data_IF_124017355457
#
_entry.id   IF_124017355457
#
_cell.length_a   1.000
_cell.length_b   1.000
_cell.length_c   1.000
_cell.angle_alpha   90.00
_cell.angle_beta   90.00
_cell.angle_gamma   90.00
#
_symmetry.space_group_name_H-M   'P 1'
#
loop_
_entity.id
_entity.type
_entity.pdbx_description
1 polymer ?
#
# COMPACT_ATOMS: atom_id res chain seq x y z
N UNK A 1 -10.25 -2.22 -17.41
CA UNK A 1 -12.14 -1.48 -16.80
C UNK A 1 -13.04 -2.95 -17.26
N UNK A 2 -13.51 -3.36 -16.19
CA UNK A 2 -14.73 -4.53 -16.52
C UNK A 2 -15.91 -3.96 -17.04
N UNK A 3 -16.60 -4.50 -18.16
CA UNK A 3 -17.61 -3.92 -18.57
C UNK A 3 -18.62 -4.14 -18.01
N UNK A 4 -18.76 -4.07 -16.74
CA UNK A 4 -20.44 -4.37 -15.84
C UNK A 4 -19.97 -3.15 -14.65
N UNK A 5 -19.13 -2.53 -14.74
CA UNK A 5 -18.86 -1.40 -14.15
C UNK A 5 -18.41 -1.84 -12.25
N UNK A 6 -18.30 -2.39 -12.54
CA UNK A 6 -17.96 -2.98 -10.73
C UNK A 6 -15.94 -3.25 -10.81
N UNK A 7 -15.13 -3.23 -9.91
CA UNK A 7 -13.50 -3.79 -9.78
C UNK A 7 -14.03 -4.63 -8.67
N UNK A 8 -12.74 -5.75 -9.05
CA UNK A 8 -12.50 -6.48 -7.90
C UNK A 8 -11.40 -6.34 -7.08
N UNK A 9 -11.29 -4.75 -6.09
CA UNK A 9 -10.63 -4.70 -5.85
C UNK A 9 -9.19 -5.36 -4.99
N UNK A 10 -8.58 -5.26 -4.81
CA UNK A 10 -7.05 -5.47 -3.55
C UNK A 10 -5.95 -4.79 -3.75
N UNK A 11 -5.50 -4.42 -2.03
CA UNK A 11 -4.24 -3.56 -1.88
C UNK A 11 -2.74 -4.79 -1.64
N UNK A 12 -2.23 -4.25 -2.54
CA UNK A 12 -0.50 -4.73 -2.36
C UNK A 12 0.13 -3.87 -1.32
N UNK A 13 1.11 -4.48 -0.41
CA UNK A 13 1.74 -3.84 0.40
C UNK A 13 3.30 -4.35 0.58
N UNK A 14 4.30 -3.42 0.35
CA UNK A 14 5.51 -3.77 0.50
C UNK A 14 6.48 -2.79 1.02
N UNK A 15 7.67 -3.63 1.71
CA UNK A 15 8.35 -2.50 2.23
C UNK A 15 9.43 -2.77 2.18
N UNK A 16 10.73 -1.62 1.24
CA UNK A 16 11.46 -1.42 0.52
C UNK A 16 12.37 -0.80 1.82
N UNK A 17 13.83 -1.02 1.49
CA UNK A 17 14.36 -2.29 0.48
C UNK A 17 14.21 -3.62 1.03
N UNK A 18 14.01 -4.21 0.46
CA UNK A 18 13.13 -5.91 0.36
C UNK A 18 14.20 -6.38 1.58
N UNK A 19 13.06 -6.90 2.45
CA UNK A 19 13.44 -7.97 3.29
C UNK A 19 13.32 -9.50 3.20
N UNK A 20 13.57 -9.51 1.94
CA UNK A 20 13.02 -11.16 1.68
C UNK A 20 11.58 -11.15 1.16
N UNK A 21 10.96 -12.37 0.97
CA UNK A 21 9.63 -12.47 0.72
C UNK A 21 8.70 -12.46 1.20
N UNK A 22 8.70 -12.00 2.60
CA UNK A 22 8.19 -11.29 3.98
C UNK A 22 7.91 -10.16 3.76
N UNK A 23 8.51 -9.13 2.81
CA UNK A 23 8.15 -7.93 2.80
C UNK A 23 6.91 -7.59 1.87
N UNK A 24 6.59 -8.44 1.09
CA UNK A 24 5.54 -8.71 0.33
C UNK A 24 4.02 -8.98 1.02
N UNK A 25 3.52 -7.92 1.10
CA UNK A 25 1.55 -8.70 1.42
C UNK A 25 0.88 -8.37 0.68
N UNK A 26 -0.58 -8.76 0.59
CA UNK A 26 -1.93 -8.70 -0.30
C UNK A 26 -3.03 -8.70 0.45
N UNK A 27 -4.25 -7.95 0.24
CA UNK A 27 -5.43 -8.14 0.73
C UNK A 27 -5.97 -9.87 0.37
N UNK A 28 -7.38 -9.67 0.75
CA UNK A 28 -7.95 -10.60 -0.06
C UNK A 28 -8.62 -9.41 -1.19
N UNK A 29 -8.83 -10.17 -2.06
CA UNK A 29 -9.96 -9.42 -3.06
C UNK A 29 -11.33 -9.20 -2.78
N UNK A 30 -11.91 -8.27 -2.59
CA UNK A 30 -12.94 -7.97 -2.18
C UNK A 30 -13.56 -7.83 -3.96
N UNK A 31 -15.10 -8.72 -4.23
CA UNK A 31 -15.71 -8.90 -5.64
C UNK A 31 -16.27 -7.31 -5.55
N UNK A 32 -16.72 -7.29 -6.60
CA UNK A 32 -17.88 -6.13 -7.46
C UNK A 32 -17.86 -5.35 -6.32
N UNK A 33 -17.30 -4.50 -6.17
CA UNK A 33 -17.51 -3.19 -5.13
C UNK A 33 -16.28 -1.69 -5.36
N UNK A 34 -16.46 -0.96 -5.38
CA UNK A 34 -15.71 0.26 -5.62
C UNK A 34 -15.49 0.99 -3.82
N UNK A 35 -16.01 0.59 -3.20
CA UNK A 35 -15.77 1.12 -1.68
C UNK A 35 -15.38 -0.36 -1.21
N UNK A 36 -13.97 -0.93 -1.47
CA UNK A 36 -13.98 -2.13 -0.72
C UNK A 36 -13.23 -2.12 0.67
N UNK A 37 -13.70 -3.07 1.68
CA UNK A 37 -13.76 -2.58 3.20
C UNK A 37 -12.76 -3.90 3.29
N UNK A 38 -11.68 -3.78 3.71
CA UNK A 38 -10.50 -4.70 3.66
C UNK A 38 -10.96 -5.34 5.61
N UNK A 39 -10.37 -4.43 5.94
CA UNK A 39 -9.90 -4.62 7.35
C UNK A 39 -9.04 -5.62 8.01
N UNK A 40 -7.73 -5.76 7.20
CA UNK A 40 -6.58 -6.51 6.84
C UNK A 40 -5.13 -5.70 7.45
N UNK A 41 -4.66 -6.18 8.75
CA UNK A 41 -3.68 -5.61 9.12
C UNK A 41 -2.50 -6.43 8.81
N UNK A 42 -1.64 -5.93 8.65
CA UNK A 42 0.04 -6.41 8.35
C UNK A 42 0.91 -6.06 9.11
N UNK A 43 1.92 -7.35 9.55
CA UNK A 43 3.42 -7.05 10.88
C UNK A 43 4.02 -6.84 9.83
N UNK A 44 5.36 -5.90 10.32
CA UNK A 44 6.68 -6.45 9.75
C UNK A 44 7.52 -6.17 11.20
N UNK A 45 8.71 -7.07 11.30
CA UNK A 45 9.41 -7.19 11.98
C UNK A 45 10.82 -6.40 12.22
N UNK A 46 10.71 -5.11 12.16
CA UNK A 46 11.55 -4.10 11.88
C UNK A 46 12.37 -3.38 12.90
N UNK A 47 13.46 -3.28 13.09
CA UNK A 47 14.21 -2.36 14.29
C UNK A 47 14.11 -1.24 14.10
N UNK A 48 13.41 -0.59 15.23
CA UNK A 48 13.30 0.98 14.66
C UNK A 48 14.13 1.78 13.91
N UNK A 49 15.56 1.64 14.18
CA UNK A 49 16.86 2.72 13.74
C UNK A 49 16.50 2.13 11.93
N UNK A 50 16.08 0.93 11.74
CA UNK A 50 15.95 0.94 10.51
C UNK A 50 14.78 1.25 10.04
N UNK A 51 13.55 1.69 10.36
CA UNK A 51 12.25 1.92 9.95
C UNK A 51 12.65 3.26 9.49
N UNK A 52 13.52 4.16 9.16
CA UNK A 52 13.88 5.38 9.03
C UNK A 52 14.35 5.11 7.66
N UNK A 53 15.25 3.87 7.39
CA UNK A 53 15.86 3.75 5.90
C UNK A 53 14.36 3.23 5.14
N UNK A 54 13.26 2.63 5.78
CA UNK A 54 12.53 1.65 4.76
C UNK A 54 11.06 2.80 4.30
N UNK A 55 10.88 2.43 3.24
CA UNK A 55 9.75 2.98 2.96
C UNK A 55 8.59 1.29 2.26
N UNK A 56 7.29 2.18 2.49
CA UNK A 56 6.31 1.31 2.52
C UNK A 56 5.71 1.95 1.60
N UNK A 57 5.44 0.72 0.32
CA UNK A 57 4.78 1.04 -0.86
C UNK A 57 3.43 0.43 -0.56
N UNK A 58 2.10 1.07 -0.94
CA UNK A 58 0.77 0.70 -0.99
C UNK A 58 0.44 0.94 -2.38
N UNK A 59 -0.16 -0.14 -3.23
CA UNK A 59 -0.81 0.07 -4.37
C UNK A 59 -2.20 -0.94 -4.05
N UNK A 60 -3.24 -0.24 -4.47
CA UNK A 60 -4.65 -0.90 -5.60
C UNK A 60 -4.57 -1.49 -6.08
N UNK A 61 -5.25 -2.38 -6.59
CA UNK A 61 -5.31 -3.35 -8.17
C UNK A 61 -6.54 -3.80 -8.12
N UNK A 62 -7.08 -3.73 -9.12
CA UNK A 62 -8.31 -4.49 -9.56
C UNK A 62 -7.80 -6.02 -10.64
N UNK A 63 -8.52 -7.01 -9.59
CA UNK A 63 -8.11 -8.20 -9.95
C UNK A 63 -9.17 -9.04 -11.58
N UNK A 64 -8.47 -9.04 -12.47
CA UNK A 64 -9.44 -9.41 -13.96
C UNK A 64 -9.01 -10.91 -13.72
N UNK A 65 -10.29 -11.53 -14.07
CA UNK A 65 -10.35 -13.21 -13.86
C UNK A 65 -10.24 -13.54 -15.20
N UNK A 66 -8.64 -13.82 -15.67
CA UNK A 66 -8.24 -14.21 -16.84
C UNK A 66 -7.44 -12.75 -17.91
N UNK A 67 -7.16 -11.94 -17.55
CA UNK A 67 -6.79 -11.15 -17.69
C UNK A 67 -5.26 -10.04 -17.08
N UNK A 68 -4.48 -9.61 -17.18
CA UNK A 68 -3.81 -8.88 -16.32
C UNK A 68 -4.38 -7.91 -15.29
N UNK A 69 -3.91 -7.47 -14.01
CA UNK A 69 -5.02 -6.82 -13.38
C UNK A 69 -4.65 -5.63 -13.50
N UNK A 70 -5.43 -4.83 -13.50
CA UNK A 70 -5.34 -3.31 -13.85
C UNK A 70 -4.84 -2.68 -12.80
N UNK A 71 -3.89 -1.82 -12.59
CA UNK A 71 -3.47 -0.71 -11.36
C UNK A 71 -4.45 0.10 -11.28
N UNK A 72 -5.44 0.59 -10.08
CA UNK A 72 -6.14 1.60 -9.93
C UNK A 72 -5.35 2.65 -9.35
N UNK A 73 -4.31 2.07 -8.81
CA UNK A 73 -3.74 3.74 -7.66
C UNK A 73 -2.69 2.96 -7.01
N UNK A 74 -1.84 4.76 -6.12
CA UNK A 74 -1.13 3.97 -4.92
C UNK A 74 -0.55 5.20 -4.21
N UNK A 75 0.04 4.70 -3.15
CA UNK A 75 1.14 5.65 -2.43
C UNK A 75 1.95 5.25 -1.51
N UNK A 76 2.62 5.75 -1.19
CA UNK A 76 4.21 5.16 -0.51
C UNK A 76 4.63 6.65 0.31
N UNK A 77 4.65 5.33 1.59
CA UNK A 77 5.30 6.46 2.94
C UNK A 77 6.81 6.07 3.22
N UNK A 78 7.28 7.40 3.67
CA UNK A 78 8.95 7.08 3.42
C UNK A 78 9.55 7.86 3.80
N UNK A 79 10.38 8.41 4.11
CA UNK A 79 11.35 9.46 4.46
C UNK A 79 11.54 10.37 3.30
N UNK A 80 11.49 9.61 1.83
CA UNK A 80 11.61 10.41 0.10
C UNK A 80 10.29 10.50 -0.01
N UNK A 81 9.03 10.17 0.88
CA UNK A 81 7.37 10.95 0.41
C UNK A 81 7.43 12.49 0.31
N UNK A 82 6.18 13.16 0.22
CA UNK A 82 5.83 14.11 -0.04
C UNK A 82 4.73 14.45 0.70
N UNK A 83 4.35 15.63 1.50
CA UNK A 83 2.78 15.89 2.18
C UNK A 83 2.40 15.39 3.08
N UNK A 84 1.18 14.64 2.50
CA UNK A 84 0.30 13.74 4.30
C UNK A 84 1.32 12.49 3.99
N UNK A 85 2.16 11.91 3.11
CA UNK A 85 2.53 10.79 3.13
C UNK A 85 4.07 10.85 4.19
N UNK A 86 4.41 11.74 3.82
CA UNK A 86 5.65 11.97 4.76
C UNK A 86 5.33 12.44 6.23
N UNK A 87 4.19 13.07 6.33
CA UNK A 87 4.16 13.27 7.71
C UNK A 87 3.40 12.39 8.35
N UNK A 88 2.50 10.81 7.92
CA UNK A 88 1.78 9.96 8.52
C UNK A 88 3.47 9.19 8.97
N UNK A 89 4.40 9.20 7.96
CA UNK A 89 5.73 8.58 8.29
C UNK A 89 6.31 8.97 9.63
N UNK A 90 6.59 10.16 9.35
CA UNK A 90 7.17 10.64 11.16
C UNK A 90 6.13 10.49 12.05
N UNK A 91 4.86 10.56 12.26
CA UNK A 91 4.24 10.49 13.30
C UNK A 91 4.38 9.16 13.60
N UNK A 92 4.55 7.88 12.64
CA UNK A 92 4.47 6.65 12.68
C UNK A 92 6.08 6.61 13.67
N UNK A 93 7.13 7.44 12.57
CA UNK A 93 8.89 7.17 13.50
C UNK A 93 8.39 7.94 15.20
N UNK A 94 8.06 9.07 15.08
CA UNK A 94 7.93 9.60 16.67
C UNK A 94 7.23 8.92 17.47
N UNK A 95 5.88 8.71 17.40
CA UNK A 95 5.08 8.37 18.12
C UNK A 95 5.39 6.59 18.25
N UNK A 96 5.83 5.47 19.20
CA UNK A 96 5.92 4.52 19.12
C UNK A 96 5.09 4.26 20.04
N UNK A 97 4.65 2.71 19.59
CA UNK A 97 3.25 2.10 19.79
C UNK A 97 1.67 2.53 20.06
N UNK A 98 1.75 3.91 19.65
CA UNK A 98 0.54 4.09 19.16
C UNK A 98 0.64 3.97 17.57
N UNK A 99 -1.34 3.89 17.46
CA UNK A 99 -1.81 3.85 15.99
C UNK A 99 -1.60 5.19 15.50
N UNK A 100 -1.44 5.10 14.29
CA UNK A 100 -1.58 6.26 13.29
C UNK A 100 -2.60 5.37 12.03
N UNK A 101 -3.87 6.58 11.88
CA UNK A 101 -4.38 6.37 11.23
C UNK A 101 -4.80 7.08 10.09
N UNK A 102 -4.50 7.42 8.57
CA UNK A 102 -4.74 8.29 8.08
C UNK A 102 -5.34 7.97 6.57
N UNK A 103 -6.55 8.98 6.11
CA UNK A 103 -6.62 8.77 4.56
C UNK A 103 -5.35 9.26 3.22
N UNK A 104 -5.21 8.47 2.20
CA UNK A 104 -3.94 8.99 1.86
C UNK A 104 -4.98 9.25 0.25
N UNK A 105 -4.69 10.28 -0.41
CA UNK A 105 -5.40 10.03 -2.07
C UNK A 105 -3.93 8.93 -2.99
N UNK A 106 -5.49 8.13 -3.71
CA UNK A 106 -4.42 7.39 -4.19
C UNK A 106 -3.56 7.95 -5.80
N UNK A 107 -2.43 7.77 -5.99
CA UNK A 107 -1.84 8.49 -7.33
C UNK A 107 -2.25 7.63 -8.26
N UNK A 108 -2.33 7.41 -9.41
CA UNK A 108 -2.23 6.88 -10.49
C UNK A 108 -0.72 6.59 -11.61
N UNK A 109 0.25 7.24 -10.97
CA UNK A 109 1.57 7.53 -11.70
C UNK A 109 2.48 6.64 -11.06
N UNK A 110 3.27 6.22 -12.38
CA UNK A 110 4.41 4.82 -12.09
C UNK A 110 5.51 5.69 -11.70
N UNK A 111 5.59 6.87 -10.98
CA UNK A 111 6.64 7.57 -10.36
C UNK A 111 6.76 6.49 -8.94
N UNK A 112 5.95 6.14 -8.25
CA UNK A 112 6.35 4.71 -7.37
C UNK A 112 6.54 3.64 -7.98
N UNK A 113 7.90 3.38 -8.10
CA UNK A 113 8.50 2.02 -8.55
C UNK A 113 7.79 1.11 -8.10
N UNK A 114 6.63 0.80 -8.15
CA UNK A 114 5.93 -0.30 -7.58
C UNK A 114 6.42 -1.71 -8.46
N UNK A 115 7.17 -2.57 -7.89
CA UNK A 115 8.21 -3.97 -8.92
C UNK A 115 6.70 -4.87 -8.53
N UNK A 116 6.66 -5.41 -9.73
CA UNK A 116 5.79 -6.38 -10.12
C UNK A 116 6.05 -8.04 -9.53
#
# INVERSE_FOLDING_TARGET
>A
MDSNGYSDPFVKVSLKPDMGKKAKNKTQIKKKTLNPEFNEEFSYDIKHAELAKKTLDISVWDYDMGKSNDFIGGCQLGIQAKGECLKHWYECLKNKDKKIECWHVLLNDNSVHFED
#
